data_IF_029283007855
#
_entry.id   IF_029283007855
#
_cell.length_a   1.000
_cell.length_b   1.000
_cell.length_c   1.000
_cell.angle_alpha   90.00
_cell.angle_beta   90.00
_cell.angle_gamma   90.00
#
_symmetry.space_group_name_H-M   'P 1'
#
loop_
_entity.id
_entity.type
_entity.pdbx_description
1 polymer ?
#
# COMPACT_ATOMS: atom_id res chain seq x y z
N UNK A 1 -11.90 2.73 -19.30
CA UNK A 1 -12.18 1.37 -19.99
C UNK A 1 -13.30 0.92 -20.45
N UNK A 2 -13.48 0.14 -21.32
CA UNK A 2 -14.63 0.01 -22.70
C UNK A 2 -15.10 -1.08 -21.51
N UNK A 3 -15.03 -1.53 -21.05
CA UNK A 3 -15.01 -2.61 -19.98
C UNK A 3 -15.79 -2.58 -18.52
N UNK A 4 -17.17 -2.72 -18.20
CA UNK A 4 -17.44 -2.26 -16.27
C UNK A 4 -16.44 -3.27 -15.57
N UNK A 5 -16.63 -3.39 -14.10
CA UNK A 5 -15.93 -3.77 -13.53
C UNK A 5 -16.23 -5.42 -13.08
N UNK A 6 -17.36 -5.80 -13.52
CA UNK A 6 -18.20 -6.53 -13.51
C UNK A 6 -17.32 -7.55 -15.07
N UNK A 7 -17.49 -6.74 -16.24
CA UNK A 7 -16.93 -7.60 -17.22
C UNK A 7 -15.78 -7.62 -17.29
N UNK A 8 -14.67 -7.08 -16.83
CA UNK A 8 -13.06 -6.92 -16.36
C UNK A 8 -13.18 -8.25 -15.36
N UNK A 9 -13.67 -8.32 -14.13
CA UNK A 9 -13.92 -9.32 -13.11
C UNK A 9 -13.76 -10.38 -13.96
N UNK A 10 -14.72 -10.57 -15.14
CA UNK A 10 -15.05 -12.02 -15.63
C UNK A 10 -14.12 -12.54 -16.79
N UNK A 11 -13.16 -11.27 -17.56
CA UNK A 11 -12.37 -11.33 -18.11
C UNK A 11 -10.83 -12.51 -17.26
N UNK A 12 -10.76 -11.74 -16.14
CA UNK A 12 -9.43 -12.62 -15.38
C UNK A 12 -9.65 -13.79 -14.90
N UNK A 13 -11.62 -14.15 -14.83
CA UNK A 13 -11.97 -15.20 -14.16
C UNK A 13 -12.08 -16.41 -15.39
N UNK A 14 -12.33 -15.68 -16.43
CA UNK A 14 -12.41 -17.05 -17.99
C UNK A 14 -10.79 -16.91 -17.98
N UNK A 15 -9.80 -16.31 -17.76
CA UNK A 15 -8.28 -16.57 -17.68
C UNK A 15 -7.64 -17.25 -16.54
N UNK A 16 -8.31 -17.68 -15.72
CA UNK A 16 -8.27 -18.34 -14.05
C UNK A 16 -6.74 -17.56 -13.70
N UNK A 17 -7.13 -16.05 -13.69
CA UNK A 17 -5.72 -14.85 -13.27
C UNK A 17 -6.45 -14.41 -12.49
N UNK A 18 -6.07 -13.60 -11.67
CA UNK A 18 -6.04 -12.67 -10.26
C UNK A 18 -4.97 -11.50 -10.31
N UNK A 19 -5.52 -10.10 -10.18
CA UNK A 19 -4.66 -9.20 -9.76
C UNK A 19 -5.06 -8.87 -8.42
N UNK A 20 -4.15 -8.31 -7.65
CA UNK A 20 -4.48 -6.97 -6.65
C UNK A 20 -3.22 -6.07 -6.34
N UNK A 21 -3.22 -4.95 -5.93
CA UNK A 21 -2.14 -3.85 -5.58
C UNK A 21 -2.60 -4.11 -3.81
N UNK A 22 -1.27 -3.99 -3.41
CA UNK A 22 -0.97 -4.07 -1.97
C UNK A 22 0.10 -2.86 -1.90
N UNK A 23 -0.28 -1.77 -1.18
CA UNK A 23 0.53 -0.24 -0.88
C UNK A 23 1.15 -0.55 0.42
N UNK A 24 2.21 -0.27 0.26
CA UNK A 24 2.69 -0.17 1.67
C UNK A 24 3.73 1.54 1.89
N UNK A 25 4.19 1.62 2.95
CA UNK A 25 4.97 2.97 3.17
C UNK A 25 5.76 3.48 2.06
N UNK A 26 6.52 2.22 1.69
CA UNK A 26 8.16 2.35 0.97
C UNK A 26 7.55 1.84 -0.23
N UNK A 27 6.67 1.10 -0.65
CA UNK A 27 6.62 0.05 -1.66
C UNK A 27 5.13 -0.19 -2.49
N UNK A 28 4.56 -0.21 -3.26
CA UNK A 28 3.82 -0.60 -3.86
C UNK A 28 3.86 -2.08 -4.57
N UNK A 29 2.86 -3.01 -4.23
CA UNK A 29 2.83 -4.33 -5.12
C UNK A 29 1.72 -4.12 -6.01
N UNK A 30 2.07 -4.56 -7.07
CA UNK A 30 0.79 -5.34 -7.99
C UNK A 30 1.32 -6.21 -8.41
N UNK A 31 0.35 -7.02 -7.99
CA UNK A 31 0.17 -8.89 -8.17
C UNK A 31 -0.35 -9.16 -9.35
N UNK A 32 0.22 -9.60 -10.52
CA UNK A 32 -0.89 -10.91 -11.21
C UNK A 32 -0.26 -12.11 -10.85
N UNK A 33 -1.65 -12.76 -10.60
CA UNK A 33 -1.22 -14.47 -10.49
C UNK A 33 -2.22 -15.43 -11.44
N UNK A 34 -1.88 -16.62 -11.62
CA UNK A 34 -3.10 -17.63 -12.47
C UNK A 34 -1.82 -18.47 -13.15
N UNK A 35 -2.73 -18.97 -14.25
CA UNK A 35 -2.27 -20.19 -15.38
C UNK A 35 -1.13 -19.45 -16.17
N UNK A 36 0.37 -20.14 -15.97
CA UNK A 36 1.43 -19.61 -17.40
C UNK A 36 0.98 -19.57 -18.24
N UNK A 37 -0.24 -20.50 -18.90
CA UNK A 37 0.03 -20.28 -20.43
C UNK A 37 -0.85 -19.39 -20.78
N UNK A 38 -2.04 -18.55 -19.60
CA UNK A 38 -2.81 -17.24 -19.75
C UNK A 38 -2.08 -16.05 -19.14
N UNK A 39 -0.82 -16.23 -18.70
CA UNK A 39 -0.05 -15.00 -18.51
C UNK A 39 0.33 -13.49 -19.89
N UNK A 40 0.38 -14.12 -21.16
CA UNK A 40 0.39 -13.15 -22.01
C UNK A 40 -1.29 -12.19 -22.00
N UNK A 41 -2.28 -13.33 -21.89
CA UNK A 41 -3.27 -12.35 -22.59
C UNK A 41 -3.75 -11.65 -20.82
N UNK A 42 -3.14 -12.17 -19.66
CA UNK A 42 -3.76 -11.49 -18.46
C UNK A 42 -2.63 -10.69 -18.46
N UNK A 43 -1.96 -10.19 -18.70
CA UNK A 43 -0.57 -9.04 -18.91
C UNK A 43 -1.38 -7.97 -19.84
N UNK A 44 -1.72 -8.38 -21.11
CA UNK A 44 -2.32 -7.76 -22.05
C UNK A 44 -3.46 -6.73 -21.36
N UNK A 45 -4.58 -7.78 -20.10
CA UNK A 45 -5.81 -6.97 -20.00
C UNK A 45 -5.27 -6.20 -18.59
N UNK A 46 -4.61 -6.61 -17.93
CA UNK A 46 -4.07 -6.07 -17.06
C UNK A 46 -3.07 -4.22 -17.34
N UNK A 47 -2.83 -4.17 -18.21
CA UNK A 47 -1.79 -3.29 -19.03
C UNK A 47 -2.81 -2.14 -19.37
N UNK A 48 -3.85 -2.94 -19.97
CA UNK A 48 -4.94 -1.75 -20.44
C UNK A 48 -6.02 -1.52 -19.86
N UNK A 49 -6.23 -2.10 -18.50
CA UNK A 49 -6.96 -1.65 -17.50
C UNK A 49 -6.03 -0.38 -17.04
N UNK A 50 -4.95 -0.35 -16.88
CA UNK A 50 -4.47 0.79 -15.95
C UNK A 50 -3.90 2.09 -17.47
N UNK A 51 -3.86 1.47 -18.52
CA UNK A 51 -4.10 2.42 -20.11
C UNK A 51 -5.43 3.15 -19.67
N UNK A 52 -6.65 2.31 -19.65
CA UNK A 52 -7.96 2.96 -19.62
C UNK A 52 -8.40 3.17 -18.76
N UNK A 53 -8.03 3.17 -17.25
CA UNK A 53 -8.44 3.82 -16.12
C UNK A 53 -9.18 5.24 -16.34
N UNK A 54 -10.54 5.27 -15.97
CA UNK A 54 -11.31 6.58 -15.88
C UNK A 54 -11.88 6.52 -14.86
N UNK A 55 -12.23 8.40 -14.43
CA UNK A 55 -12.61 8.92 -13.17
C UNK A 55 -13.96 8.18 -13.23
N UNK A 56 -14.55 7.79 -12.24
CA UNK A 56 -15.14 7.32 -11.68
C UNK A 56 -15.84 8.25 -10.23
N UNK A 57 -16.50 9.00 -10.22
CA UNK A 57 -16.65 10.15 -9.20
C UNK A 57 -17.39 9.55 -8.21
N UNK A 58 -18.71 8.58 -8.42
CA UNK A 58 -20.11 8.03 -7.62
C UNK A 58 -18.37 6.51 -6.67
N UNK A 59 -18.17 6.06 -7.31
CA UNK A 59 -17.14 5.24 -6.78
C UNK A 59 -15.71 5.98 -6.01
N UNK A 60 -15.49 7.02 -6.06
CA UNK A 60 -14.98 7.15 -5.39
C UNK A 60 -15.39 8.24 -4.35
N UNK A 61 -16.86 8.89 -4.38
CA UNK A 61 -17.67 9.16 -3.27
C UNK A 61 -17.98 8.20 -2.16
N UNK A 62 -18.08 6.82 -2.76
CA UNK A 62 -18.06 5.82 -1.91
C UNK A 62 -16.79 5.11 -1.28
N UNK A 63 -15.83 5.47 -1.84
CA UNK A 63 -14.34 4.90 -1.11
C UNK A 63 -14.34 5.59 -0.39
N UNK A 64 -14.55 7.04 -0.18
CA UNK A 64 -14.41 8.44 0.65
C UNK A 64 -15.52 7.81 1.94
N UNK A 65 -16.16 7.43 1.49
CA UNK A 65 -17.14 7.16 2.86
C UNK A 65 -16.91 5.76 3.52
N UNK A 66 -16.20 4.71 2.98
CA UNK A 66 -15.69 3.77 3.18
C UNK A 66 -14.53 4.16 4.10
N UNK A 67 -13.91 4.70 3.92
CA UNK A 67 -12.29 5.33 4.90
C UNK A 67 -13.24 5.69 5.91
N UNK A 68 -13.95 6.69 5.72
CA UNK A 68 -14.52 7.72 7.17
C UNK A 68 -15.16 6.75 8.17
N UNK A 69 -15.83 5.84 7.75
CA UNK A 69 -16.21 4.86 8.30
C UNK A 69 -15.49 3.90 9.19
N UNK A 70 -14.70 3.29 8.84
CA UNK A 70 -13.67 2.52 8.69
C UNK A 70 -12.65 3.45 10.42
N UNK A 71 -12.51 4.50 9.75
CA UNK A 71 -12.03 5.61 10.94
C UNK A 71 -12.59 6.03 12.10
N UNK A 72 -13.72 5.85 12.03
CA UNK A 72 -14.75 5.80 12.90
C UNK A 72 -14.60 4.57 13.99
N UNK A 73 -14.95 3.89 13.16
CA UNK A 73 -14.99 1.98 13.65
C UNK A 73 -13.65 1.62 14.37
N UNK A 74 -12.59 1.88 14.29
CA UNK A 74 -11.20 2.17 14.50
C UNK A 74 -11.55 2.67 15.89
N UNK A 75 -11.80 4.17 15.74
CA UNK A 75 -11.64 4.38 17.39
C UNK A 75 -12.82 3.74 18.30
N UNK A 76 -13.72 2.76 17.95
CA UNK A 76 -14.05 1.76 19.16
C UNK A 76 -13.78 0.38 19.15
N UNK A 77 -12.72 0.47 18.32
CA UNK A 77 -11.67 -1.29 19.09
C UNK A 77 -10.76 -0.47 19.81
N UNK A 78 -10.61 -1.28 20.46
CA UNK A 78 -9.42 -1.23 22.62
C UNK A 78 -7.96 -1.67 21.18
N UNK A 79 -7.85 -2.58 20.23
CA UNK A 79 -6.46 -3.38 19.77
C UNK A 79 -6.14 -2.16 18.57
N UNK A 80 -7.09 -1.07 18.07
CA UNK A 80 -6.84 0.03 17.07
C UNK A 80 -6.08 1.01 18.10
N UNK A 81 -6.91 1.39 19.20
CA UNK A 81 -6.43 3.06 19.92
C UNK A 81 -5.15 2.30 20.85
N UNK A 82 -4.97 0.89 20.77
CA UNK A 82 -3.75 0.76 21.94
C UNK A 82 -2.93 0.45 20.53
N UNK A 83 -3.08 0.61 19.27
CA UNK A 83 -1.87 0.34 17.98
C UNK A 83 -1.56 2.03 17.97
N UNK A 84 -2.60 2.67 18.20
CA UNK A 84 -2.01 4.28 17.92
C UNK A 84 -1.42 4.97 18.80
N UNK A 85 -1.65 4.16 20.38
CA UNK A 85 -1.10 5.03 21.30
C UNK A 85 0.48 4.78 21.27
N UNK A 86 0.59 2.91 20.96
CA UNK A 86 1.99 2.74 20.25
C UNK A 86 2.79 3.20 19.30
N UNK A 87 2.34 3.78 18.16
CA UNK A 87 3.06 4.62 17.28
C UNK A 87 3.05 5.84 17.72
N UNK A 88 2.22 6.71 18.60
CA UNK A 88 2.59 7.65 19.47
C UNK A 88 3.48 7.78 20.22
N UNK A 89 3.95 6.99 20.98
CA UNK A 89 5.13 6.47 21.95
C UNK A 89 6.29 6.48 20.64
N UNK A 90 5.98 5.62 20.02
CA UNK A 90 7.43 6.00 19.20
C UNK A 90 7.49 6.60 18.54
N UNK A 91 6.66 7.27 18.00
CA UNK A 91 7.55 8.72 16.33
C UNK A 91 6.94 9.60 16.95
N UNK A 92 5.58 9.73 18.12
CA UNK A 92 4.93 11.02 18.64
C UNK A 92 4.19 11.25 17.24
N UNK A 93 3.90 13.11 17.26
CA UNK A 93 2.74 13.42 17.02
C UNK A 93 3.17 13.23 14.98
N UNK A 94 4.23 12.69 14.74
CA UNK A 94 4.02 12.92 13.05
C UNK A 94 4.61 11.25 13.16
N UNK A 95 3.71 10.57 12.60
CA UNK A 95 4.10 8.74 12.73
C UNK A 95 3.39 8.53 11.15
N UNK A 96 3.91 7.26 11.47
CA UNK A 96 3.18 6.56 9.39
C UNK A 96 1.61 6.68 10.18
N UNK A 97 1.17 6.01 11.11
CA UNK A 97 -0.24 6.42 11.17
C UNK A 97 -0.54 7.50 11.10
N UNK A 98 0.12 8.97 11.18
CA UNK A 98 -0.73 9.84 11.08
C UNK A 98 -0.32 10.25 9.73
N UNK A 99 0.24 9.87 8.68
CA UNK A 99 0.70 10.12 7.70
C UNK A 99 -0.84 9.84 6.89
N UNK A 100 -1.93 9.75 7.10
CA UNK A 100 -3.26 10.36 6.21
C UNK A 100 -3.94 11.60 5.43
N UNK A 101 -4.25 11.32 4.44
CA UNK A 101 -4.89 12.43 4.17
C UNK A 101 -6.47 12.75 5.24
N UNK A 102 -6.46 14.42 5.46
CA UNK A 102 -7.74 14.44 6.29
C UNK A 102 -9.35 14.50 5.68
N UNK A 103 -10.13 14.32 6.00
CA UNK A 103 -11.31 14.38 5.86
C UNK A 103 -11.68 15.81 5.21
N UNK A 104 -11.09 16.79 5.04
CA UNK A 104 -11.03 17.99 4.23
C UNK A 104 -10.17 17.64 3.20
N UNK A 105 -8.81 17.30 3.18
CA UNK A 105 -8.13 16.76 1.69
C UNK A 105 -9.24 15.77 1.04
N UNK A 106 -9.40 14.99 1.50
CA UNK A 106 -10.31 13.54 1.22
C UNK A 106 -11.83 14.09 -0.05
N UNK A 107 -12.35 15.31 0.73
CA UNK A 107 -13.68 15.73 0.64
C UNK A 107 -13.26 16.73 -0.62
N UNK A 108 -11.74 17.04 -0.94
CA UNK A 108 -11.68 18.22 -1.90
C UNK A 108 -10.63 17.86 -3.15
N UNK A 109 -9.61 16.46 -3.45
CA UNK A 109 -9.59 15.86 -3.83
C UNK A 109 -9.86 15.58 -5.09
N UNK A 110 -9.50 16.09 -6.05
CA UNK A 110 -9.97 15.98 -7.75
C UNK A 110 -9.72 14.53 -8.18
N UNK A 111 -11.17 13.53 -8.11
CA UNK A 111 -10.54 11.88 -8.80
C UNK A 111 -9.76 12.18 -10.15
N UNK A 112 -9.37 12.69 -10.18
CA UNK A 112 -8.80 12.91 -11.60
C UNK A 112 -7.17 12.67 -11.61
N UNK A 113 -6.86 13.23 -10.55
CA UNK A 113 -5.21 12.97 -10.30
C UNK A 113 -5.39 11.31 -9.44
N UNK A 114 -6.40 11.27 -8.77
CA UNK A 114 -6.30 9.31 -9.07
C UNK A 114 -5.45 8.33 -9.97
N UNK A 115 -6.68 8.62 -11.12
CA UNK A 115 -6.16 8.50 -12.29
C UNK A 115 -4.86 8.55 -13.23
N UNK A 116 -4.70 9.92 -12.93
CA UNK A 116 -3.54 10.56 -13.04
C UNK A 116 -2.02 9.57 -12.70
N UNK A 117 -2.09 9.53 -11.42
CA UNK A 117 -1.26 8.59 -11.16
C UNK A 117 -0.91 7.47 -11.41
N UNK A 118 -2.18 6.79 -11.70
CA UNK A 118 -2.28 5.11 -12.46
C UNK A 118 -1.82 5.29 -13.78
N UNK A 119 -2.42 5.79 -14.56
CA UNK A 119 -1.50 6.61 -15.97
C UNK A 119 0.00 6.70 -15.69
N UNK A 120 0.14 7.46 -14.89
CA UNK A 120 2.26 7.88 -15.06
C UNK A 120 2.78 6.73 -14.04
N UNK A 121 2.03 5.47 -13.02
CA UNK A 121 2.95 4.61 -12.55
C UNK A 121 4.04 4.17 -13.29
N UNK A 122 3.84 3.51 -14.67
CA UNK A 122 5.02 2.95 -15.60
C UNK A 122 5.96 4.26 -15.72
N UNK A 123 5.80 5.45 -15.84
CA UNK A 123 6.98 5.96 -15.80
C UNK A 123 8.17 6.19 -14.99
N UNK A 124 7.81 5.63 -13.82
CA UNK A 124 8.96 5.72 -12.46
C UNK A 124 9.49 4.04 -12.91
N UNK A 125 10.86 4.29 -11.71
CA UNK A 125 11.92 3.08 -11.90
C UNK A 125 10.59 2.42 -10.92
N UNK A 126 10.86 0.91 -11.62
CA UNK A 126 10.23 0.08 -10.94
C UNK A 126 10.76 -1.46 -11.30
N UNK A 127 10.80 -2.33 -10.61
CA UNK A 127 11.12 -3.92 -10.33
C UNK A 127 10.00 -5.13 -10.81
N UNK A 128 10.22 -5.59 -12.04
CA UNK A 128 9.64 -7.12 -12.10
C UNK A 128 9.94 -7.63 -11.46
N UNK A 129 9.45 -8.72 -10.56
CA UNK A 129 9.43 -10.21 -10.15
C UNK A 129 8.86 -11.44 -10.63
N UNK A 130 9.38 -12.24 -10.99
CA UNK A 130 8.47 -13.38 -11.77
C UNK A 130 9.01 -14.89 -11.05
N UNK A 131 8.09 -15.48 -10.63
CA UNK A 131 8.01 -16.47 -10.20
C UNK A 131 7.22 -18.03 -10.88
N UNK A 132 7.50 -18.64 -11.91
CA UNK A 132 6.84 -19.74 -12.50
C UNK A 132 8.11 -20.23 -13.67
N UNK A 133 7.29 -20.89 -14.22
CA UNK A 133 8.00 -21.93 -15.40
C UNK A 133 8.11 -21.65 -16.76
N UNK A 134 8.26 -20.28 -17.02
CA UNK A 134 8.59 -19.70 -18.27
C UNK A 134 10.10 -19.77 -17.94
N UNK A 135 10.63 -19.64 -19.30
CA UNK A 135 12.26 -19.12 -19.71
C UNK A 135 12.54 -17.44 -19.57
N UNK A 136 13.51 -16.97 -19.11
CA UNK A 136 13.57 -16.01 -19.21
C UNK A 136 14.06 -15.16 -20.27
N UNK A 137 14.25 -15.93 -21.55
CA UNK A 137 13.56 -15.37 -22.47
C UNK A 137 12.32 -15.42 -23.17
N UNK A 138 11.31 -16.03 -22.54
CA UNK A 138 9.69 -16.01 -23.31
C UNK A 138 9.19 -14.86 -21.91
N UNK A 139 9.79 -14.81 -20.66
CA UNK A 139 9.52 -14.24 -19.91
C UNK A 139 9.44 -12.59 -20.57
N UNK A 140 10.93 -12.21 -21.37
CA UNK A 140 11.14 -11.26 -21.48
C UNK A 140 10.93 -10.52 -22.80
N UNK A 141 10.38 -11.66 -23.85
CA UNK A 141 9.59 -11.12 -24.83
C UNK A 141 8.07 -10.88 -24.21
N UNK A 142 7.50 -11.23 -23.65
CA UNK A 142 6.03 -11.34 -23.36
C UNK A 142 6.10 -9.99 -22.88
N UNK A 143 7.23 -9.41 -21.61
CA UNK A 143 7.25 -8.49 -20.57
C UNK A 143 7.36 -7.15 -22.15
N UNK A 144 8.33 -7.19 -22.90
CA UNK A 144 8.42 -6.08 -24.04
C UNK A 144 7.23 -6.37 -24.72
N UNK A 145 6.43 -6.86 -25.26
CA UNK A 145 5.39 -7.03 -26.14
C UNK A 145 4.24 -6.08 -24.92
N UNK A 146 3.98 -6.51 -23.98
CA UNK A 146 2.73 -5.86 -23.04
C UNK A 146 2.86 -4.59 -21.96
N UNK A 147 4.21 -4.83 -20.98
CA UNK A 147 4.83 -4.01 -20.40
C UNK A 147 5.36 -2.84 -21.08
N UNK A 148 4.71 -1.42 -21.73
CA UNK A 148 4.90 -0.01 -22.17
C UNK A 148 5.38 0.59 -20.69
N UNK A 149 6.77 1.03 -21.16
CA UNK A 149 7.17 2.12 -20.43
C UNK A 149 8.39 3.07 -21.12
N UNK A 150 8.12 4.07 -21.05
CA UNK A 150 9.17 5.67 -21.87
C UNK A 150 10.77 4.75 -21.87
N UNK A 151 11.92 4.98 -22.70
CA UNK A 151 13.32 5.34 -22.63
C UNK A 151 13.81 5.72 -21.69
N UNK A 152 13.96 6.75 -20.81
CA UNK A 152 13.77 7.07 -19.77
C UNK A 152 12.82 7.16 -18.24
N UNK A 153 12.65 6.30 -17.72
CA UNK A 153 12.33 6.18 -16.68
C UNK A 153 12.37 7.21 -15.47
N UNK A 154 11.41 7.92 -14.71
CA UNK A 154 11.74 8.79 -14.15
C UNK A 154 12.17 8.10 -12.69
N UNK A 155 13.03 8.85 -11.63
CA UNK A 155 13.17 8.80 -10.20
C UNK A 155 11.95 8.69 -9.49
N UNK A 156 12.20 7.38 -8.10
CA UNK A 156 10.77 7.48 -7.63
C UNK A 156 11.06 8.73 -6.64
N UNK A 157 10.01 9.75 -6.49
CA UNK A 157 9.78 10.63 -5.61
C UNK A 157 9.93 10.06 -3.90
N UNK A 158 10.93 10.99 -3.28
CA UNK A 158 11.51 11.02 -1.90
C UNK A 158 10.16 10.63 -1.15
N UNK A 159 10.02 10.08 -0.34
CA UNK A 159 8.86 9.65 0.69
C UNK A 159 8.85 10.28 1.93
N UNK A 160 8.20 10.49 2.95
CA UNK A 160 8.30 10.52 4.23
C UNK A 160 8.81 9.98 4.78
N UNK A 161 9.88 10.36 5.71
CA UNK A 161 10.52 9.61 6.58
C UNK A 161 10.23 9.97 7.99
N UNK A 162 10.22 8.63 8.77
CA UNK A 162 9.78 8.86 10.06
C UNK A 162 11.16 8.08 11.00
N UNK A 163 11.60 9.00 12.00
CA UNK A 163 12.38 8.40 13.12
C UNK A 163 11.70 7.88 14.07
N UNK A 164 11.79 7.00 15.12
CA UNK A 164 11.57 6.79 16.14
C UNK A 164 12.44 7.80 17.50
N UNK A 165 11.71 8.09 18.39
CA UNK A 165 11.83 9.16 19.46
C UNK A 165 12.81 8.57 20.29
N UNK A 166 13.78 9.23 20.97
CA UNK A 166 14.51 8.86 21.52
C UNK A 166 13.79 8.87 22.98
N UNK A 167 14.14 7.74 23.69
CA UNK A 167 13.51 7.49 25.65
C UNK A 167 14.39 8.11 26.72
N UNK A 168 14.94 9.23 26.50
CA UNK A 168 15.71 9.39 27.40
C UNK A 168 15.60 9.96 28.72
N UNK A 169 14.01 9.48 29.13
CA UNK A 169 13.60 9.70 30.32
C UNK A 169 12.26 8.65 30.39
N UNK A 170 11.99 7.93 31.88
CA UNK A 170 10.92 7.36 31.84
C UNK A 170 9.68 8.56 31.56
N UNK A 171 8.73 7.87 30.56
CA UNK A 171 7.29 8.28 30.33
C UNK A 171 6.11 7.46 30.45
N UNK A 172 5.29 8.49 31.09
CA UNK A 172 3.91 6.79 30.53
C UNK A 172 2.55 7.97 29.89
N UNK A 173 2.31 6.77 29.25
CA UNK A 173 0.71 7.43 28.28
C UNK A 173 0.36 6.62 28.47
N UNK A 174 -1.18 7.61 28.61
CA UNK A 174 -2.35 6.38 28.96
C UNK A 174 -3.56 6.64 27.84
N UNK A 175 -3.99 6.24 27.12
CA UNK A 175 -5.38 6.27 26.41
C UNK A 175 -6.74 5.87 27.10
N UNK A 176 -7.52 6.03 28.04
CA UNK A 176 -8.78 5.85 28.32
C UNK A 176 -9.37 5.25 27.59
N UNK A 177 -10.20 4.15 27.57
CA UNK A 177 -11.17 3.37 27.02
C UNK A 177 -11.59 2.18 28.10
N UNK A 178 -13.00 2.49 27.86
CA UNK A 178 -14.18 1.56 28.44
C UNK A 178 -13.68 -0.14 28.25
N UNK A 179 -13.38 -0.47 28.90
CA UNK A 179 -12.87 -2.20 28.62
C UNK A 179 -12.81 -2.63 29.95
N UNK A 180 -12.84 -4.23 29.86
CA UNK A 180 -12.62 -4.93 31.31
C UNK A 180 -11.28 -5.70 30.95
N UNK A 181 -10.29 -5.44 30.18
CA UNK A 181 -8.89 -5.70 29.73
C UNK A 181 -8.37 -4.21 29.41
N UNK A 182 -6.89 -4.14 30.30
CA UNK A 182 -5.75 -3.23 30.17
C UNK A 182 -5.04 -4.06 28.82
N UNK A 183 -4.17 -3.21 28.00
CA UNK A 183 -3.13 -3.02 27.26
C UNK A 183 -2.48 -2.70 28.08
N UNK A 184 -0.68 -3.02 27.74
CA UNK A 184 0.16 -2.38 28.43
C UNK A 184 1.43 -2.59 27.41
N UNK A 185 2.25 -1.68 26.71
CA UNK A 185 3.61 -2.41 26.62
C UNK A 185 4.76 -1.39 27.31
N UNK A 186 5.93 -1.90 27.53
CA UNK A 186 7.13 -0.86 27.84
C UNK A 186 7.43 -0.69 26.62
N UNK A 187 8.30 0.24 26.19
CA UNK A 187 9.27 0.24 24.85
C UNK A 187 10.38 1.10 25.52
N UNK A 188 12.03 1.02 24.70
CA UNK A 188 12.60 1.88 24.90
C UNK A 188 13.64 1.79 23.59
N UNK A 189 14.10 2.84 23.11
CA UNK A 189 15.08 3.45 22.21
C UNK A 189 16.50 3.51 22.88
N UNK A 190 16.91 2.42 22.32
CA UNK A 190 18.35 2.61 23.28
C UNK A 190 19.71 3.22 22.21
N UNK A 191 18.87 4.12 20.97
CA UNK A 191 19.96 5.17 20.18
C UNK A 191 21.18 3.79 19.83
N UNK A 192 21.15 2.70 19.39
CA UNK A 192 22.04 2.00 19.11
C UNK A 192 21.82 1.50 17.66
N UNK A 193 22.52 1.03 17.05
CA UNK A 193 22.38 0.42 15.41
C UNK A 193 22.30 -1.04 16.01
N UNK A 194 21.63 -1.95 15.57
CA UNK A 194 21.61 -3.70 15.44
C UNK A 194 22.99 -4.38 15.25
N UNK A 195 23.21 -4.94 16.32
CA UNK A 195 24.30 -5.27 16.71
C UNK A 195 24.13 -6.86 17.02
N UNK A 196 24.44 -7.57 15.98
CA UNK A 196 23.62 -8.99 16.17
C UNK A 196 24.37 -9.88 17.22
N UNK A 197 25.70 -9.54 17.69
CA UNK A 197 26.63 -9.83 19.33
C UNK A 197 26.35 -9.79 20.15
N UNK A 198 25.29 -8.70 20.36
CA UNK A 198 24.13 -8.55 21.90
C UNK A 198 22.99 -8.94 21.60
N UNK A 199 22.45 -9.64 20.67
CA UNK A 199 21.03 -10.00 20.32
C UNK A 199 20.92 -11.13 21.54
N UNK A 200 21.71 -12.12 21.79
CA UNK A 200 21.52 -13.01 22.79
C UNK A 200 21.22 -12.24 24.10
N UNK A 201 21.66 -11.01 24.72
CA UNK A 201 21.05 -10.14 25.82
C UNK A 201 20.07 -9.96 25.86
N UNK A 202 19.49 -9.53 24.81
CA UNK A 202 18.20 -9.23 24.68
C UNK A 202 16.46 -10.05 24.96
N UNK A 203 17.15 -10.44 25.28
CA UNK A 203 15.39 -11.89 25.67
C UNK A 203 15.44 -12.43 26.67
#
# INVERSE_FOLDING_TARGET
SDMTPEELKSEFYRLACTFYVSPGNERTYVVLSGLNENMPAAMQLFEKLLADAQVNKEAYDNLVGDILKARADAKLNQGQNFSRLMNYAMYGPKSPATNLLTEAELASMNPQELVDRIHNQNNYKHRILYYGPSSSKDLLATIDQYHQVPATLKDIPAGNEFSYLETPATKVLVAPYEAKQIYMAQISNLDKKYDPAIEPTRE
#
